data_IF_600547905184
#
_entry.id   IF_600547905184
#
_cell.length_a   1.000
_cell.length_b   1.000
_cell.length_c   1.000
_cell.angle_alpha   90.00
_cell.angle_beta   90.00
_cell.angle_gamma   90.00
#
_symmetry.space_group_name_H-M   'P 1'
#
loop_
_entity.id
_entity.type
_entity.pdbx_description
1 polymer ?
#
# COMPACT_ATOMS: atom_id res chain seq x y z
N UNK A 1 20.97 -22.67 -14.90
CA UNK A 1 20.67 -22.02 -16.31
C UNK A 1 19.08 -21.31 -15.84
N UNK A 2 19.93 -19.68 -16.79
CA UNK A 2 18.57 -18.85 -16.81
C UNK A 2 18.95 -17.53 -15.67
N UNK A 3 20.13 -16.57 -16.27
CA UNK A 3 20.10 -15.49 -15.76
C UNK A 3 19.32 -14.79 -16.07
N UNK A 4 18.50 -14.91 -15.71
CA UNK A 4 17.10 -14.05 -16.73
C UNK A 4 16.78 -12.95 -15.45
N UNK A 5 17.04 -11.69 -15.75
CA UNK A 5 16.15 -10.82 -14.75
C UNK A 5 14.71 -11.11 -14.40
N UNK A 6 14.59 -10.19 -12.91
CA UNK A 6 13.17 -10.55 -12.66
C UNK A 6 12.48 -9.91 -13.37
N UNK A 7 11.40 -11.35 -14.02
CA UNK A 7 10.31 -11.39 -14.39
C UNK A 7 9.03 -10.79 -13.88
N UNK A 8 8.13 -9.73 -14.40
CA UNK A 8 7.07 -9.48 -13.38
C UNK A 8 6.46 -10.58 -12.98
N UNK A 9 6.35 -11.85 -13.50
CA UNK A 9 5.56 -13.34 -13.33
C UNK A 9 6.24 -13.49 -11.63
N UNK A 10 7.33 -13.20 -12.44
CA UNK A 10 8.02 -14.66 -10.80
C UNK A 10 8.21 -13.74 -10.00
N UNK A 11 8.36 -12.33 -10.66
CA UNK A 11 8.08 -11.28 -8.76
C UNK A 11 7.09 -11.61 -7.83
N UNK A 12 5.62 -12.18 -8.64
CA UNK A 12 4.24 -11.94 -8.27
C UNK A 12 4.57 -13.15 -7.73
N UNK A 13 5.09 -14.54 -8.58
CA UNK A 13 4.82 -16.08 -7.58
C UNK A 13 5.45 -15.92 -6.47
N UNK A 14 6.71 -15.23 -6.54
CA UNK A 14 7.79 -15.14 -5.10
C UNK A 14 6.42 -14.32 -4.28
N UNK A 15 6.03 -12.78 -4.20
CA UNK A 15 5.44 -12.80 -3.50
C UNK A 15 4.25 -13.24 -2.74
N UNK A 16 3.36 -14.24 -3.78
CA UNK A 16 2.42 -14.94 -3.43
C UNK A 16 3.04 -16.10 -2.37
N UNK A 17 3.89 -16.72 -2.63
CA UNK A 17 4.21 -17.92 -1.77
C UNK A 17 5.03 -17.02 -0.78
N UNK A 18 5.58 -16.07 -0.24
CA UNK A 18 5.56 -15.39 0.72
C UNK A 18 4.53 -14.81 1.64
N UNK A 19 3.72 -14.56 1.01
CA UNK A 19 2.25 -14.02 1.64
C UNK A 19 1.56 -15.33 2.44
N UNK A 20 1.68 -16.82 1.92
CA UNK A 20 1.02 -17.78 2.12
C UNK A 20 1.80 -18.13 3.35
N UNK A 21 3.21 -18.31 3.46
CA UNK A 21 4.18 -18.62 4.78
C UNK A 21 3.95 -17.26 5.53
N UNK A 22 3.56 -16.23 5.56
CA UNK A 22 3.14 -15.75 6.75
C UNK A 22 1.91 -15.01 7.12
N UNK A 23 0.83 -15.56 6.32
CA UNK A 23 -0.43 -15.95 6.40
C UNK A 23 -0.65 -17.10 7.61
N UNK A 24 0.13 -18.73 7.08
CA UNK A 24 0.39 -19.51 8.08
C UNK A 24 1.03 -19.42 8.97
N UNK A 25 1.91 -18.53 9.06
CA UNK A 25 2.82 -18.29 11.06
C UNK A 25 1.26 -17.40 11.47
N UNK A 26 1.00 -16.56 10.84
CA UNK A 26 0.05 -15.45 11.75
C UNK A 26 -1.41 -16.10 12.30
N UNK A 27 -1.64 -17.43 11.84
CA UNK A 27 -2.72 -18.06 11.32
C UNK A 27 -2.48 -19.03 12.89
N UNK A 28 -1.03 -19.63 12.94
CA UNK A 28 -0.69 -20.39 13.81
C UNK A 28 -0.64 -19.90 15.17
N UNK A 29 -0.21 -17.95 15.44
CA UNK A 29 0.08 -17.72 16.27
C UNK A 29 -1.48 -17.29 16.98
N UNK A 30 -2.11 -17.45 16.20
CA UNK A 30 -3.55 -16.98 16.34
C UNK A 30 -4.57 -18.26 17.08
N UNK A 31 -4.31 -19.35 17.07
CA UNK A 31 -4.62 -20.61 17.21
C UNK A 31 -4.51 -20.82 18.53
N UNK A 32 -3.01 -20.45 18.86
CA UNK A 32 -1.97 -20.54 20.80
C UNK A 32 -2.87 -20.19 21.69
N UNK A 33 -3.62 -18.91 20.78
CA UNK A 33 -3.85 -18.10 22.39
C UNK A 33 -5.35 -16.88 21.76
N UNK A 34 -6.12 -17.00 23.07
CA UNK A 34 -7.89 -16.78 22.28
C UNK A 34 -7.42 -15.21 22.27
N UNK A 35 -7.19 -14.47 23.32
CA UNK A 35 -6.94 -13.46 23.19
C UNK A 35 -6.39 -12.36 21.66
N UNK A 36 -5.39 -13.21 21.35
CA UNK A 36 -4.71 -12.95 20.28
C UNK A 36 -5.42 -13.16 19.11
N UNK A 37 -6.34 -13.95 19.00
CA UNK A 37 -6.97 -14.54 18.25
C UNK A 37 -8.25 -13.40 17.64
N UNK A 38 -8.96 -12.71 18.76
CA UNK A 38 -9.90 -11.91 18.71
C UNK A 38 -9.34 -10.69 18.05
N UNK A 39 -8.06 -9.76 18.75
CA UNK A 39 -7.61 -9.25 17.88
C UNK A 39 -7.37 -9.18 16.57
N UNK A 40 -6.82 -10.34 16.41
CA UNK A 40 -6.64 -10.46 15.01
C UNK A 40 -7.69 -10.58 13.92
N UNK A 41 -8.72 -10.90 14.91
CA UNK A 41 -10.36 -11.07 14.03
C UNK A 41 -10.66 -9.53 13.73
N UNK A 42 -10.95 -8.76 14.45
CA UNK A 42 -11.28 -7.50 14.76
C UNK A 42 -9.78 -6.59 13.90
N UNK A 43 -8.62 -6.78 13.84
CA UNK A 43 -7.68 -5.90 13.11
C UNK A 43 -8.07 -6.88 11.43
N UNK A 44 -8.41 -8.22 11.28
CA UNK A 44 -8.52 -8.18 9.70
C UNK A 44 -10.21 -8.04 9.35
N UNK A 45 -10.75 -7.58 9.98
CA UNK A 45 -12.34 -7.02 9.54
C UNK A 45 -11.70 -5.14 9.15
N UNK A 46 -10.69 -5.00 9.46
CA UNK A 46 -10.38 -3.10 8.84
C UNK A 46 -10.76 -2.30 9.76
N UNK A 47 -10.56 -2.10 11.16
CA UNK A 47 -11.37 -1.25 11.85
C UNK A 47 -10.93 0.17 12.16
N UNK A 48 -11.14 1.11 12.18
CA UNK A 48 -10.33 2.16 13.21
C UNK A 48 -10.30 2.49 14.02
N UNK A 49 -11.81 1.86 14.82
CA UNK A 49 -12.42 2.40 15.90
C UNK A 49 -12.20 2.43 17.08
N UNK A 50 -10.97 1.19 17.57
CA UNK A 50 -10.21 0.68 18.91
C UNK A 50 -8.79 0.63 18.35
N UNK A 51 -8.43 1.85 18.57
CA UNK A 51 -6.54 1.69 18.36
C UNK A 51 -6.07 2.41 19.53
N UNK A 52 -4.81 2.30 20.01
CA UNK A 52 -4.51 2.54 21.46
C UNK A 52 -3.70 3.85 21.07
N UNK A 53 -3.91 4.90 22.24
CA UNK A 53 -3.48 5.66 21.67
C UNK A 53 -2.20 6.32 21.85
N UNK A 54 -1.44 6.57 21.10
CA UNK A 54 -0.49 6.47 20.03
C UNK A 54 -0.17 5.98 18.74
N UNK A 55 -0.67 5.08 18.40
CA UNK A 55 -0.35 4.70 17.06
C UNK A 55 -0.27 5.30 16.01
N UNK A 56 -1.09 6.53 15.59
CA UNK A 56 -0.91 7.54 14.89
C UNK A 56 0.46 8.12 14.69
N UNK A 57 1.38 8.44 15.78
CA UNK A 57 2.57 8.99 16.22
C UNK A 57 3.67 7.77 15.91
N UNK A 58 3.30 6.56 16.01
CA UNK A 58 4.27 5.66 15.62
C UNK A 58 4.49 5.21 14.29
N UNK A 59 3.33 5.28 13.86
CA UNK A 59 3.10 5.26 12.12
C UNK A 59 3.57 6.39 11.49
N UNK A 60 3.64 7.82 12.07
CA UNK A 60 4.22 8.67 11.28
C UNK A 60 5.39 8.77 10.24
N UNK A 61 6.39 8.73 11.16
CA UNK A 61 7.81 8.52 10.61
C UNK A 61 7.42 7.45 9.15
N UNK A 62 7.21 6.45 9.29
CA UNK A 62 6.66 5.82 8.27
C UNK A 62 6.18 6.09 6.84
N UNK A 63 4.82 7.03 7.22
CA UNK A 63 4.17 7.38 6.31
C UNK A 63 4.71 8.80 5.83
N UNK A 64 5.47 9.53 6.51
CA UNK A 64 6.14 10.43 5.91
C UNK A 64 7.65 9.84 5.05
N UNK A 65 7.87 8.87 5.26
CA UNK A 65 9.45 8.85 4.72
C UNK A 65 9.07 8.18 3.47
N UNK A 66 7.90 7.34 3.45
CA UNK A 66 7.32 6.86 2.44
C UNK A 66 6.75 7.77 0.98
N UNK A 67 5.74 8.74 1.77
CA UNK A 67 5.94 9.53 0.53
C UNK A 67 6.69 10.25 -0.14
N UNK A 68 7.86 10.78 1.01
CA UNK A 68 8.78 11.67 0.43
C UNK A 68 9.58 10.96 -0.60
N UNK A 69 9.83 9.45 -0.69
CA UNK A 69 10.83 8.14 -1.51
C UNK A 69 9.55 8.09 -2.34
N UNK A 70 8.40 8.08 -2.46
CA UNK A 70 7.26 8.24 -3.44
C UNK A 70 6.93 9.55 -4.39
N UNK A 71 7.55 10.68 -3.71
CA UNK A 71 7.39 12.12 -4.56
C UNK A 71 8.88 12.03 -5.28
N UNK A 72 9.86 11.22 -4.57
CA UNK A 72 11.33 11.65 -4.94
C UNK A 72 11.26 10.25 -6.91
N UNK A 73 9.68 9.24 -6.36
CA UNK A 73 10.33 8.77 -7.87
C UNK A 73 9.30 8.99 -8.65
N UNK A 74 7.99 10.07 -8.44
CA UNK A 74 7.14 10.06 -9.41
C UNK A 74 7.60 10.98 -10.56
N UNK A 75 8.68 11.46 -10.90
CA UNK A 75 9.22 12.42 -12.00
C UNK A 75 10.15 11.01 -13.28
N UNK A 76 10.82 9.81 -12.32
CA UNK A 76 11.27 8.60 -12.76
C UNK A 76 10.14 7.76 -13.24
N UNK A 77 9.34 7.61 -12.88
CA UNK A 77 8.54 7.26 -13.39
C UNK A 77 7.52 7.47 -14.66
N UNK A 78 7.38 8.68 -14.54
CA UNK A 78 6.61 8.93 -15.99
C UNK A 78 7.81 8.83 -17.09
N UNK A 79 9.59 9.22 -16.83
CA UNK A 79 10.13 8.66 -18.10
C UNK A 79 10.18 7.16 -18.62
N UNK A 80 10.07 6.05 -17.36
CA UNK A 80 9.88 4.61 -17.45
C UNK A 80 8.49 4.56 -18.20
N UNK A 81 7.52 4.92 -18.09
CA UNK A 81 6.32 4.51 -18.69
C UNK A 81 6.13 5.48 -20.19
N UNK A 82 7.76 6.14 -20.81
CA UNK A 82 7.38 6.27 -21.98
C UNK A 82 8.68 5.30 -22.60
N UNK A 83 8.71 3.96 -22.10
CA UNK A 83 9.94 2.69 -22.53
C UNK A 83 11.08 2.91 -21.27
N UNK A 84 11.32 1.59 -20.86
CA UNK A 84 12.28 1.55 -20.50
C UNK A 84 13.99 1.67 -21.23
N UNK A 85 13.86 1.84 -22.61
CA UNK A 85 14.87 2.50 -23.20
C UNK A 85 15.05 3.81 -22.90
N UNK A 86 13.99 4.69 -23.51
CA UNK A 86 14.05 5.47 -23.24
C UNK A 86 14.20 6.43 -21.95
N UNK A 87 13.85 5.29 -20.45
CA UNK A 87 14.62 5.97 -19.08
C UNK A 87 15.50 5.93 -19.21
N UNK A 88 16.48 5.08 -19.79
CA UNK A 88 18.18 4.65 -19.81
C UNK A 88 18.93 5.54 -20.28
N UNK A 89 18.27 6.17 -21.76
CA UNK A 89 18.80 6.93 -22.43
C UNK A 89 19.16 8.58 -21.36
N UNK A 90 17.94 8.68 -20.73
CA UNK A 90 17.98 9.47 -19.79
C UNK A 90 18.79 10.18 -18.43
N UNK A 91 19.51 8.69 -18.83
CA UNK A 91 20.83 7.93 -17.54
C UNK A 91 19.82 7.77 -15.70
N UNK A 92 18.76 7.43 -16.07
CA UNK A 92 17.61 7.02 -14.96
C UNK A 92 18.25 5.15 -14.95
N UNK A 93 18.59 5.10 -13.72
CA UNK A 93 18.78 3.82 -13.27
C UNK A 93 18.13 2.94 -12.80
N UNK A 94 16.94 2.01 -14.08
CA UNK A 94 15.31 1.62 -13.92
C UNK A 94 15.67 0.88 -12.50
N UNK A 95 16.50 0.25 -12.06
CA UNK A 95 16.44 -0.90 -11.25
C UNK A 95 16.29 -0.09 -9.84
N UNK A 96 16.95 1.22 -9.88
CA UNK A 96 16.99 1.64 -8.21
C UNK A 96 15.56 2.59 -7.90
N UNK A 97 14.82 2.95 -9.39
CA UNK A 97 13.75 3.68 -9.56
C UNK A 97 12.44 2.36 -9.18
N UNK A 98 12.59 1.85 -9.26
CA UNK A 98 11.96 0.04 -9.17
C UNK A 98 11.94 -0.33 -7.78
N UNK A 99 13.55 -0.26 -7.19
CA UNK A 99 13.89 -0.34 -5.46
C UNK A 99 12.96 0.63 -4.97
N UNK A 100 13.42 1.83 -5.00
CA UNK A 100 12.95 3.06 -4.52
C UNK A 100 11.19 2.92 -4.50
N UNK A 101 10.35 2.56 -5.33
CA UNK A 101 9.11 2.57 -5.87
C UNK A 101 8.79 1.35 -4.75
N UNK A 102 9.45 0.24 -4.75
CA UNK A 102 9.08 -1.01 -4.06
C UNK A 102 9.14 -0.63 -2.36
N UNK A 103 10.18 0.11 -1.99
CA UNK A 103 9.96 0.37 -0.48
C UNK A 103 9.02 1.58 -0.07
N UNK A 104 8.81 2.40 -1.10
CA UNK A 104 7.67 3.69 -0.97
C UNK A 104 6.34 2.48 -0.67
N UNK A 105 6.11 1.97 -1.29
CA UNK A 105 5.16 1.01 -1.32
C UNK A 105 4.96 0.16 -0.11
N UNK A 106 6.17 -0.80 0.46
CA UNK A 106 6.06 -1.00 1.78
C UNK A 106 5.82 -0.68 2.97
N UNK A 107 6.72 0.73 2.62
CA UNK A 107 6.49 1.61 4.23
C UNK A 107 5.00 2.16 3.89
N UNK A 108 4.33 2.40 3.17
CA UNK A 108 2.98 3.23 3.07
C UNK A 108 1.61 2.27 3.13
N UNK A 109 1.84 0.88 2.83
CA UNK A 109 1.19 -0.10 2.92
C UNK A 109 1.31 -0.67 3.94
N UNK A 110 2.57 -1.05 4.32
CA UNK A 110 2.80 -1.73 5.98
C UNK A 110 1.94 -0.25 6.90
N UNK A 111 2.49 0.60 6.65
CA UNK A 111 1.79 1.61 8.05
C UNK A 111 0.57 1.47 7.73
N UNK A 112 0.11 1.74 6.82
CA UNK A 112 -1.74 1.53 6.45
C UNK A 112 -2.49 0.18 7.01
N UNK A 113 -1.79 -0.68 7.20
CA UNK A 113 -2.29 -1.92 7.21
C UNK A 113 -2.22 -2.40 9.00
N UNK A 114 -1.43 -1.86 9.35
CA UNK A 114 -0.68 -1.72 10.76
C UNK A 114 -2.07 -0.46 11.94
N UNK A 115 -1.87 0.21 10.74
CA UNK A 115 -3.39 1.28 10.86
C UNK A 115 -4.44 1.09 10.82
N UNK A 116 -5.03 0.05 9.87
CA UNK A 116 -6.61 0.23 9.42
C UNK A 116 -6.53 -1.13 9.17
N UNK A 117 -6.02 -2.25 9.26
CA UNK A 117 -6.16 -3.17 9.37
C UNK A 117 -6.25 -3.68 7.72
N UNK A 118 -6.45 -4.74 6.90
CA UNK A 118 -6.15 -4.70 5.19
C UNK A 118 -7.06 -4.07 4.82
N UNK A 119 -7.00 -2.88 3.68
CA UNK A 119 -7.81 -2.26 2.90
C UNK A 119 -7.53 -2.69 1.90
N UNK A 120 -8.09 -3.65 0.89
CA UNK A 120 -7.37 -4.32 -0.03
C UNK A 120 -8.31 -3.40 -1.42
N UNK A 121 -9.28 -2.86 -1.16
CA UNK A 121 -10.56 -1.97 -2.21
C UNK A 121 -9.68 -1.08 -2.79
N UNK A 122 -9.64 -0.10 -1.78
CA UNK A 122 -9.09 1.29 -2.32
C UNK A 122 -7.96 1.59 -3.16
N UNK A 123 -6.86 0.40 -2.71
CA UNK A 123 -5.49 1.04 -3.60
C UNK A 123 -5.41 0.51 -4.97
N UNK A 124 -6.46 -0.22 -5.09
CA UNK A 124 -6.72 -0.26 -6.70
C UNK A 124 -7.81 0.42 -7.24
N UNK A 125 -8.95 1.19 -6.65
CA UNK A 125 -10.28 1.65 -6.79
C UNK A 125 -9.75 3.25 -7.11
N UNK A 126 -9.06 3.97 -5.91
CA UNK A 126 -8.25 5.41 -5.98
C UNK A 126 -7.89 5.61 -7.23
N UNK A 127 -6.40 5.21 -7.43
CA UNK A 127 -5.72 5.46 -8.64
C UNK A 127 -5.83 5.13 -10.07
N UNK A 128 -7.57 4.39 -10.01
CA UNK A 128 -7.70 4.13 -11.62
C UNK A 128 -8.73 5.56 -11.66
N UNK A 129 -9.62 5.88 -10.43
CA UNK A 129 -10.49 6.67 -10.78
C UNK A 129 -9.81 8.69 -10.86
N UNK A 130 -8.70 8.22 -9.96
CA UNK A 130 -7.46 9.58 -10.14
C UNK A 130 -7.59 9.79 -11.45
N UNK A 131 -6.73 8.72 -12.24
CA UNK A 131 -6.36 8.92 -13.80
C UNK A 131 -7.24 9.17 -14.84
N UNK A 132 -8.14 9.13 -14.37
CA UNK A 132 -9.40 9.09 -15.23
C UNK A 132 -9.87 10.91 -15.28
N UNK A 133 -9.87 10.94 -13.99
CA UNK A 133 -9.65 12.64 -13.73
C UNK A 133 -8.48 13.61 -14.19
N UNK A 134 -7.09 13.16 -13.74
CA UNK A 134 -5.96 13.98 -14.18
C UNK A 134 -5.07 13.73 -15.15
N UNK A 135 -4.94 12.34 -15.91
CA UNK A 135 -4.35 11.94 -16.68
C UNK A 135 -3.35 11.06 -16.56
N UNK A 136 -2.21 10.73 -17.34
CA UNK A 136 -1.25 9.76 -17.00
C UNK A 136 0.09 10.03 -16.37
N UNK A 137 0.25 11.36 -15.96
CA UNK A 137 0.77 11.68 -15.41
C UNK A 137 1.27 11.56 -13.87
N UNK A 138 2.00 10.71 -13.59
CA UNK A 138 1.92 10.10 -12.39
C UNK A 138 2.61 11.00 -11.07
N UNK A 139 2.80 12.23 -11.37
CA UNK A 139 3.24 13.43 -10.34
C UNK A 139 1.79 13.85 -9.68
N UNK A 140 0.40 13.80 -10.67
CA UNK A 140 -0.49 14.82 -10.63
C UNK A 140 -1.44 12.97 -9.62
N UNK A 141 -1.10 11.85 -10.16
CA UNK A 141 -1.62 10.51 -9.43
C UNK A 141 -1.35 10.82 -8.18
N UNK A 142 -0.02 10.81 -7.77
CA UNK A 142 0.24 10.41 -6.53
C UNK A 142 -0.35 11.40 -5.91
N UNK A 143 -0.46 12.62 -6.08
CA UNK A 143 -0.62 13.80 -5.07
C UNK A 143 -2.46 13.32 -5.04
N UNK A 144 -3.35 13.62 -6.27
CA UNK A 144 -4.67 13.30 -5.97
C UNK A 144 -4.93 12.53 -5.05
N UNK A 145 -4.13 10.75 -5.38
CA UNK A 145 -4.77 9.37 -4.69
C UNK A 145 -4.15 9.69 -2.90
N UNK A 146 -2.94 10.93 -2.62
CA UNK A 146 -3.00 10.82 -1.30
C UNK A 146 -3.68 11.47 -0.34
N UNK A 147 -4.76 12.23 -1.35
CA UNK A 147 -5.71 12.91 -0.12
C UNK A 147 -7.17 12.49 -0.85
N UNK A 148 -7.06 12.09 -1.98
CA UNK A 148 -8.30 11.26 -2.20
C UNK A 148 -8.95 9.68 -1.54
N UNK A 149 -7.93 8.98 -1.20
CA UNK A 149 -8.07 7.74 -0.68
C UNK A 149 -8.46 7.85 0.80
N UNK A 150 -7.38 8.77 1.70
CA UNK A 150 -8.28 9.15 2.86
C UNK A 150 -9.81 9.51 2.88
N UNK A 151 -10.37 10.43 2.24
CA UNK A 151 -11.36 11.20 2.00
C UNK A 151 -12.33 9.92 1.96
N UNK A 152 -12.28 9.07 1.01
CA UNK A 152 -13.33 7.82 0.23
C UNK A 152 -12.91 6.86 1.92
N UNK A 153 -12.02 6.84 2.40
CA UNK A 153 -12.02 5.50 3.49
C UNK A 153 -12.56 6.23 4.57
N UNK A 154 -12.57 7.95 5.25
CA UNK A 154 -13.57 8.43 6.04
C UNK A 154 -15.06 8.30 5.74
N UNK A 155 -15.17 8.77 4.60
CA UNK A 155 -16.87 8.61 3.82
C UNK A 155 -17.42 6.95 3.79
N UNK A 156 -16.37 6.27 3.42
CA UNK A 156 -16.68 4.86 4.56
C UNK A 156 -16.86 4.38 5.31
N UNK A 157 -16.26 5.12 6.44
CA UNK A 157 -16.49 4.81 7.88
C UNK A 157 -17.42 5.33 8.44
N UNK A 158 -17.78 6.44 8.10
CA UNK A 158 -19.11 7.61 8.40
C UNK A 158 -19.99 6.61 7.87
N UNK A 159 -20.39 6.42 6.79
CA UNK A 159 -21.58 5.65 6.17
C UNK A 159 -21.75 4.49 7.35
N UNK A 160 -20.88 4.00 6.90
CA UNK A 160 -20.32 2.21 7.91
C UNK A 160 -21.31 2.46 9.91
N UNK A 161 -20.78 3.31 10.19
CA UNK A 161 -21.10 3.75 11.22
C UNK A 161 -22.62 4.59 11.79
N UNK A 162 -23.08 5.02 10.66
CA UNK A 162 -24.63 5.66 10.32
C UNK A 162 -25.64 4.31 9.98
N UNK A 163 -25.41 3.29 9.68
CA UNK A 163 -26.19 2.34 8.43
C UNK A 163 -26.01 0.98 9.83
N UNK A 164 -24.83 0.90 10.43
CA UNK A 164 -24.96 0.35 11.29
C UNK A 164 -24.84 1.15 12.76
N UNK A 165 -26.13 1.44 13.31
CA UNK A 165 -26.32 2.33 14.40
C UNK A 165 -26.73 1.04 15.45
N UNK A 166 -25.91 1.09 16.66
CA UNK A 166 -26.05 -0.02 17.52
C UNK A 166 -27.60 0.14 18.46
N UNK A 167 -28.48 -0.69 17.74
CA UNK A 167 -29.89 -0.83 18.16
C UNK A 167 -29.89 -1.33 19.73
#
# INVERSE_FOLDING_TARGET
GGRGGPTPVRLTLVGVAFTAVLVGISQTLALIDTETFDRMRFWGAGTITDRPTGTAGDILPFVLTGLLVAALCARPLNAIALGDDAGRSFGLRVGAVRCGVVVAVALLCGAATAAAGPLMFVGLMVPHAVRWLTGPDWRWILVFSAVLAPVIVLIADVLGRLIVIPS
#
